data_IF_241663562279
#
_entry.id   IF_241663562279
#
_cell.length_a   1.000
_cell.length_b   1.000
_cell.length_c   1.000
_cell.angle_alpha   90.00
_cell.angle_beta   90.00
_cell.angle_gamma   90.00
#
_symmetry.space_group_name_H-M   'P 1'
#
loop_
_entity.id
_entity.type
_entity.pdbx_description
1 polymer ?
#
# COMPACT_ATOMS: atom_id res chain seq x y z
N UNK A 1 5.91 -0.27 -13.05
CA UNK A 1 4.86 0.22 -12.84
C UNK A 1 4.60 1.38 -14.02
N UNK A 2 5.14 2.35 -14.42
CA UNK A 2 4.81 3.21 -15.36
C UNK A 2 4.03 2.65 -16.42
N UNK A 3 4.74 1.63 -17.37
CA UNK A 3 3.97 0.52 -18.06
C UNK A 3 2.74 -0.14 -17.80
N UNK A 4 2.31 -0.25 -16.37
CA UNK A 4 1.31 -1.15 -16.10
C UNK A 4 0.46 0.32 -16.07
N UNK A 5 0.50 1.13 -15.46
CA UNK A 5 -0.51 2.06 -15.55
C UNK A 5 -1.02 2.35 -16.75
N UNK A 6 -0.26 2.61 -17.79
CA UNK A 6 -0.32 2.77 -19.27
C UNK A 6 -1.53 1.70 -19.49
N UNK A 7 -1.73 0.70 -19.30
CA UNK A 7 -2.51 0.19 -19.64
C UNK A 7 -3.89 0.46 -19.71
N UNK A 8 -5.11 0.06 -20.52
CA UNK A 8 -6.58 0.20 -20.90
C UNK A 8 -6.75 -0.34 -19.21
N UNK A 9 -7.46 0.27 -18.69
CA UNK A 9 -8.19 -0.33 -17.60
C UNK A 9 -9.71 -0.80 -18.05
N UNK A 10 -10.16 -0.30 -19.01
CA UNK A 10 -12.04 -0.45 -19.58
C UNK A 10 -12.43 -1.49 -19.39
N UNK A 11 -10.76 -2.77 -19.81
CA UNK A 11 -11.48 -4.20 -20.06
C UNK A 11 -11.39 -5.27 -18.85
N UNK A 12 -10.70 -4.46 -18.03
CA UNK A 12 -11.05 -4.44 -16.74
C UNK A 12 -11.82 -4.39 -15.84
N UNK A 13 -12.31 -3.24 -15.94
CA UNK A 13 -13.36 -2.33 -15.51
C UNK A 13 -14.77 -3.47 -15.66
N UNK A 14 -14.71 -3.31 -17.00
CA UNK A 14 -16.13 -3.61 -17.62
C UNK A 14 -16.31 -5.42 -17.18
N UNK A 15 -14.87 -6.32 -16.96
CA UNK A 15 -15.64 -7.78 -15.99
C UNK A 15 -15.09 -7.44 -14.96
N UNK A 16 -15.00 -6.70 -14.08
CA UNK A 16 -15.01 -6.28 -12.79
C UNK A 16 -16.61 -6.19 -12.89
N UNK A 17 -17.46 -5.05 -13.27
CA UNK A 17 -18.63 -5.09 -13.23
C UNK A 17 -19.58 -6.15 -12.79
N UNK A 18 -18.73 -7.21 -12.94
CA UNK A 18 -19.91 -8.57 -13.35
C UNK A 18 -19.91 -9.37 -12.30
N UNK A 19 -18.58 -9.35 -11.64
CA UNK A 19 -18.27 -9.96 -9.73
C UNK A 19 -18.65 -8.72 -8.71
N UNK A 20 -19.53 -9.75 -7.49
CA UNK A 20 -19.69 -9.19 -6.87
C UNK A 20 -18.88 -9.85 -5.65
N UNK A 21 -18.90 -8.92 -4.51
CA UNK A 21 -17.55 -9.51 -3.36
C UNK A 21 -16.74 -9.14 -3.33
N UNK A 22 -16.31 -8.59 -4.36
CA UNK A 22 -14.64 -8.08 -4.46
C UNK A 22 -14.58 -6.44 -4.57
N UNK A 23 -13.83 -5.82 -3.33
CA UNK A 23 -13.04 -4.36 -3.84
C UNK A 23 -12.84 -4.44 -4.60
N UNK A 24 -13.04 -3.15 -5.73
CA UNK A 24 -12.71 -2.92 -7.26
C UNK A 24 -12.18 -1.18 -6.99
N UNK A 25 -12.49 -0.97 -5.66
CA UNK A 25 -12.11 0.79 -5.73
C UNK A 25 -11.43 1.00 -4.27
N UNK A 26 -10.45 1.97 -3.51
CA UNK A 26 -9.96 2.42 -2.92
C UNK A 26 -11.14 2.21 -1.35
N UNK A 27 -12.26 3.19 -1.61
CA UNK A 27 -13.36 3.54 -0.93
C UNK A 27 -14.21 1.62 -0.37
N UNK A 28 -14.00 1.15 -1.57
CA UNK A 28 -14.72 -0.25 -1.44
C UNK A 28 -13.77 -1.04 -0.14
N UNK A 29 -12.48 -1.55 -0.85
CA UNK A 29 -11.50 -1.47 0.12
C UNK A 29 -11.49 -1.17 1.23
N UNK A 30 -11.60 0.04 1.63
CA UNK A 30 -11.49 0.75 2.73
C UNK A 30 -12.84 0.26 3.57
N UNK A 31 -13.88 0.01 3.37
CA UNK A 31 -15.30 -0.17 3.81
C UNK A 31 -15.05 -1.44 4.32
N UNK A 32 -14.56 -2.98 3.60
CA UNK A 32 -14.22 -3.80 4.11
C UNK A 32 -13.27 -3.94 4.74
N UNK A 33 -12.20 -3.35 4.95
CA UNK A 33 -11.43 -3.46 6.22
C UNK A 33 -11.55 -2.44 7.43
N UNK A 34 -12.74 -1.68 7.26
CA UNK A 34 -13.61 -1.10 8.63
C UNK A 34 -14.43 -2.22 8.64
N UNK A 35 -15.31 -2.95 8.55
CA UNK A 35 -16.52 -3.74 8.59
C UNK A 35 -15.66 -4.59 9.18
N UNK A 36 -14.40 -5.28 8.78
CA UNK A 36 -13.50 -6.49 9.33
C UNK A 36 -13.02 -5.99 10.64
N UNK A 37 -12.03 -4.66 10.65
CA UNK A 37 -11.78 -4.07 11.71
C UNK A 37 -12.77 -4.19 12.82
N UNK A 38 -13.98 -3.74 12.47
CA UNK A 38 -14.74 -3.35 13.65
C UNK A 38 -15.45 -5.05 14.32
N UNK A 39 -15.69 -5.76 13.70
CA UNK A 39 -15.86 -7.11 13.94
C UNK A 39 -15.20 -7.76 14.55
N UNK A 40 -13.76 -7.84 14.59
CA UNK A 40 -12.47 -8.24 15.34
C UNK A 40 -11.91 -7.32 16.22
N UNK A 41 -13.09 -6.07 16.97
CA UNK A 41 -12.62 -5.03 18.44
C UNK A 41 -11.18 -4.43 17.65
N UNK A 42 -10.34 -4.51 16.16
CA UNK A 42 -9.59 -3.48 16.23
C UNK A 42 -10.08 -2.11 15.98
N UNK A 43 -10.42 -1.76 16.95
CA UNK A 43 -11.27 -0.06 16.77
C UNK A 43 -10.30 0.70 16.50
N UNK A 44 -9.07 0.54 17.03
CA UNK A 44 -7.85 1.23 16.29
C UNK A 44 -7.94 1.82 15.12
N UNK A 45 -7.82 0.66 14.32
CA UNK A 45 -8.06 0.45 12.40
C UNK A 45 -9.26 0.85 12.02
N UNK A 46 -10.30 0.44 12.47
CA UNK A 46 -11.71 0.96 12.16
C UNK A 46 -11.67 2.47 12.75
N UNK A 47 -11.45 2.90 13.03
CA UNK A 47 -11.68 4.60 13.67
C UNK A 47 -10.69 4.96 12.60
N UNK A 48 -8.79 4.57 12.28
CA UNK A 48 -8.77 5.19 11.48
C UNK A 48 -8.50 4.93 10.04
N UNK A 49 -9.58 4.14 9.54
CA UNK A 49 -10.06 3.74 8.20
C UNK A 49 -11.78 4.79 7.90
N UNK A 50 -12.42 4.79 8.79
CA UNK A 50 -13.59 5.32 8.87
C UNK A 50 -13.13 7.05 8.48
N UNK A 51 -11.89 7.49 9.17
CA UNK A 51 -11.24 8.68 9.38
C UNK A 51 -10.88 9.03 7.38
N UNK A 52 -10.11 8.12 7.34
CA UNK A 52 -9.51 7.87 5.22
C UNK A 52 -11.04 7.99 4.73
N UNK A 53 -12.40 7.27 4.73
CA UNK A 53 -13.02 7.38 4.38
C UNK A 53 -14.31 8.66 4.49
N UNK A 54 -14.05 9.54 5.11
CA UNK A 54 -14.35 10.75 5.41
C UNK A 54 -13.69 11.84 4.78
N UNK A 55 -12.36 11.97 4.41
CA UNK A 55 -11.32 12.89 3.99
C UNK A 55 -10.92 12.20 2.89
N UNK A 56 -11.10 11.61 1.79
CA UNK A 56 -10.91 11.06 0.59
C UNK A 56 -10.36 12.24 0.10
N UNK A 57 -9.15 11.87 -0.94
CA UNK A 57 -8.19 13.09 -1.72
C UNK A 57 -8.62 12.04 -3.53
N UNK A 58 -8.95 13.52 -4.06
CA UNK A 58 -9.04 13.27 -5.61
C UNK A 58 -7.91 13.22 -6.29
N UNK A 59 -7.32 11.98 -6.69
CA UNK A 59 -6.08 11.73 -6.95
C UNK A 59 -5.83 11.57 -8.71
N UNK A 60 -6.69 11.99 -9.55
CA UNK A 60 -6.94 11.41 -11.14
C UNK A 60 -7.95 9.88 -11.04
N UNK A 61 -7.60 10.01 -12.01
CA UNK A 61 -8.27 8.49 -12.96
C UNK A 61 -7.78 7.56 -12.74
N UNK A 62 -8.79 6.18 -12.92
CA UNK A 62 -8.22 5.18 -11.88
C UNK A 62 -7.45 4.45 -13.03
N UNK A 63 -6.39 3.52 -12.64
CA UNK A 63 -4.96 3.03 -13.38
C UNK A 63 -5.51 1.44 -13.09
N UNK A 64 -5.23 0.59 -13.44
CA UNK A 64 -4.64 -0.91 -12.93
C UNK A 64 -3.40 -0.62 -11.96
N UNK A 65 -3.93 -0.68 -10.44
CA UNK A 65 -2.86 -0.93 -9.57
C UNK A 65 -2.55 -2.09 -9.29
N UNK A 66 -1.31 -2.24 -8.64
CA UNK A 66 -0.91 -3.78 -8.71
C UNK A 66 -1.51 -4.03 -7.21
N UNK A 67 -1.14 -3.03 -6.24
CA UNK A 67 -1.65 -3.16 -4.84
C UNK A 67 -0.55 -3.64 -3.71
N UNK A 68 0.78 -4.61 -4.54
CA UNK A 68 1.96 -5.30 -4.37
C UNK A 68 2.79 -5.23 -4.95
N UNK A 69 3.06 -3.99 -5.35
CA UNK A 69 4.41 -4.06 -6.85
C UNK A 69 5.58 -3.76 -5.92
N UNK A 70 6.02 -5.05 -5.71
CA UNK A 70 7.96 -4.91 -5.23
C UNK A 70 8.65 -5.65 -6.12
N UNK A 71 10.20 -5.97 -5.97
CA UNK A 71 10.97 -6.79 -6.79
C UNK A 71 10.60 -7.91 -6.78
N UNK A 72 10.33 -8.59 -5.88
CA UNK A 72 9.71 -10.11 -5.14
C UNK A 72 8.76 -10.61 -6.22
N UNK A 73 7.94 -9.65 -6.53
CA UNK A 73 6.54 -9.77 -7.43
C UNK A 73 6.98 -9.54 -8.96
N UNK A 74 8.35 -9.68 -9.58
CA UNK A 74 8.46 -9.27 -10.50
C UNK A 74 9.83 -10.56 -11.52
N UNK A 75 9.48 -11.27 -12.43
CA UNK A 75 10.71 -12.24 -13.11
C UNK A 75 10.68 -11.32 -14.47
N UNK A 76 11.79 -11.17 -14.17
CA UNK A 76 13.15 -10.48 -15.37
C UNK A 76 13.59 -11.78 -16.37
N UNK A 77 12.88 -11.95 -17.26
CA UNK A 77 13.99 -12.86 -18.41
C UNK A 77 15.28 -12.41 -18.79
N UNK A 78 16.17 -13.21 -19.52
CA UNK A 78 17.57 -13.11 -19.82
C UNK A 78 17.15 -11.56 -21.22
N UNK A 79 16.17 -11.58 -21.48
CA UNK A 79 15.89 -10.50 -22.75
C UNK A 79 15.56 -9.04 -22.28
N UNK A 80 14.79 -9.53 -20.79
CA UNK A 80 14.91 -8.00 -20.06
C UNK A 80 13.02 -7.72 -19.87
N UNK A 81 12.90 -9.09 -20.79
CA UNK A 81 10.97 -9.02 -20.59
C UNK A 81 10.81 -9.33 -19.50
N UNK A 82 9.72 -8.50 -18.37
CA UNK A 82 9.31 -8.22 -17.13
C UNK A 82 7.82 -9.04 -16.98
N UNK A 83 7.56 -10.61 -16.20
CA UNK A 83 6.67 -10.44 -15.77
C UNK A 83 6.08 -10.12 -14.66
N UNK A 84 4.89 -9.65 -14.46
CA UNK A 84 4.35 -9.16 -12.87
C UNK A 84 3.29 -10.19 -12.00
N UNK A 85 4.09 -10.47 -10.76
CA UNK A 85 3.83 -11.77 -10.25
C UNK A 85 2.52 -11.03 -9.49
N UNK A 86 1.38 -12.23 -8.56
CA UNK A 86 0.71 -12.25 -7.79
C UNK A 86 -0.34 -10.93 -7.73
N UNK A 87 -1.05 -11.08 -8.50
CA UNK A 87 -2.19 -9.89 -8.14
C UNK A 87 -3.02 -10.28 -7.59
N UNK A 88 -3.29 -10.41 -6.50
CA UNK A 88 -3.86 -10.61 -5.38
C UNK A 88 -4.77 -9.69 -4.87
N UNK A 89 -3.95 -8.40 -4.75
CA UNK A 89 -3.93 -7.36 -3.90
C UNK A 89 -4.44 -5.88 -5.29
N UNK A 90 -4.50 -6.83 -6.72
CA UNK A 90 -5.11 -5.71 -7.37
C UNK A 90 -6.27 -4.94 -7.14
N UNK A 91 -6.59 -3.46 -8.01
CA UNK A 91 -7.15 -2.71 -7.78
C UNK A 91 -7.48 -1.64 -8.83
N UNK A 92 -8.73 -1.14 -9.30
CA UNK A 92 -8.92 0.11 -9.84
C UNK A 92 -8.68 1.35 -9.06
N UNK A 93 -7.67 1.82 -9.29
CA UNK A 93 -7.46 3.08 -7.89
C UNK A 93 -6.58 4.00 -8.76
N UNK A 94 -6.48 5.46 -8.25
CA UNK A 94 -5.56 6.51 -8.98
C UNK A 94 -4.35 5.78 -8.53
N UNK A 95 -3.16 6.15 -9.88
CA UNK A 95 -2.19 5.58 -9.84
C UNK A 95 -1.62 6.16 -8.45
N UNK A 96 -1.67 6.82 -7.30
CA UNK A 96 -1.05 7.65 -6.50
C UNK A 96 -1.04 6.03 -5.69
N UNK A 97 -1.83 5.36 -5.42
CA UNK A 97 -1.81 4.19 -4.65
C UNK A 97 -0.92 3.23 -4.65
N UNK A 98 0.12 2.53 -5.84
CA UNK A 98 0.99 2.11 -6.39
C UNK A 98 2.45 2.61 -5.61
N UNK A 99 2.40 4.03 -5.85
CA UNK A 99 3.34 5.09 -6.21
C UNK A 99 3.49 5.16 -4.46
N UNK A 100 2.39 5.13 -3.70
CA UNK A 100 2.81 5.35 -2.53
C UNK A 100 2.97 4.30 -1.83
N UNK A 101 2.50 2.57 -2.21
CA UNK A 101 3.45 1.65 -1.71
C UNK A 101 4.73 1.50 -2.01
N UNK A 102 5.04 1.84 -3.01
CA UNK A 102 6.70 1.53 -3.75
C UNK A 102 7.57 2.35 -2.66
N UNK A 103 6.80 3.71 -2.50
CA UNK A 103 7.91 4.70 -1.82
C UNK A 103 7.83 4.73 -0.22
N UNK A 104 6.56 4.02 0.09
CA UNK A 104 6.35 3.71 1.32
C UNK A 104 7.45 2.55 1.94
N UNK A 105 7.51 1.54 0.92
CA UNK A 105 8.70 0.37 1.04
C UNK A 105 9.96 0.70 1.24
N UNK A 106 10.17 1.72 0.33
CA UNK A 106 11.26 2.18 -0.32
C UNK A 106 12.02 2.95 1.21
N UNK A 107 11.21 3.69 1.50
CA UNK A 107 11.10 4.85 2.86
C UNK A 107 12.14 3.88 4.01
N UNK A 108 11.20 2.90 4.42
CA UNK A 108 10.45 2.00 5.10
C UNK A 108 11.19 0.66 5.05
N UNK A 109 12.47 -0.03 4.76
CA UNK A 109 12.84 -1.58 4.35
C UNK A 109 12.85 -1.75 5.45
N UNK A 110 11.72 -3.42 5.39
CA UNK A 110 11.51 -4.66 6.09
C UNK A 110 12.76 -5.13 6.95
N UNK A 111 13.89 -4.38 7.35
CA UNK A 111 14.85 -4.71 8.07
C UNK A 111 15.28 -4.87 9.44
N UNK A 112 15.50 -5.82 10.30
CA UNK A 112 15.99 -5.63 11.12
C UNK A 112 17.17 -5.03 11.11
N UNK A 113 17.55 -3.77 11.92
CA UNK A 113 19.05 -3.04 11.90
C UNK A 113 19.16 -2.49 13.15
N UNK A 114 20.86 -2.63 13.45
CA UNK A 114 20.88 -1.97 14.96
C UNK A 114 20.66 -0.55 14.98
N UNK A 115 20.70 0.05 16.14
CA UNK A 115 19.69 0.83 16.49
C UNK A 115 20.70 2.30 15.85
N UNK A 116 21.90 1.80 16.06
CA UNK A 116 22.75 3.04 15.14
C UNK A 116 22.85 3.68 13.76
N UNK A 117 22.16 2.42 13.09
CA UNK A 117 22.37 2.12 11.61
C UNK A 117 20.74 2.46 11.07
N UNK A 118 20.00 2.71 11.35
CA UNK A 118 18.89 3.53 11.91
C UNK A 118 18.93 4.65 10.66
N UNK A 119 19.46 5.64 11.31
CA UNK A 119 19.17 7.17 10.30
C UNK A 119 19.72 7.27 9.52
N UNK A 120 20.77 5.95 9.00
CA UNK A 120 21.83 5.93 7.77
C UNK A 120 20.56 5.50 6.63
N UNK A 121 20.32 4.27 7.44
CA UNK A 121 19.29 3.31 6.52
C UNK A 121 18.30 3.98 6.07
N UNK A 122 17.46 5.04 6.86
CA UNK A 122 16.40 5.49 6.71
C UNK A 122 16.68 7.11 5.67
N UNK A 123 17.70 7.56 5.77
CA UNK A 123 18.48 8.30 4.90
C UNK A 123 18.59 7.49 3.51
N UNK A 124 18.79 6.70 3.21
CA UNK A 124 19.39 6.20 1.69
C UNK A 124 17.94 5.71 1.57
N UNK A 125 17.09 5.17 2.35
CA UNK A 125 15.80 5.06 1.79
C UNK A 125 14.50 5.79 1.38
N UNK A 126 15.04 7.07 1.60
CA UNK A 126 14.38 8.12 1.57
C UNK A 126 15.08 8.76 0.08
N UNK A 127 16.20 8.90 0.20
CA UNK A 127 16.78 9.00 -1.31
C UNK A 127 16.53 8.21 -2.25
N UNK A 128 16.17 6.74 -2.41
CA UNK A 128 15.35 5.60 -3.23
C UNK A 128 14.14 6.22 -3.44
N UNK A 129 13.36 6.66 -2.87
CA UNK A 129 11.87 6.96 -2.96
C UNK A 129 11.77 8.17 -3.30
N UNK A 130 12.94 8.99 -3.39
CA UNK A 130 12.62 10.57 -4.00
C UNK A 130 13.47 10.09 -5.50
N UNK A 131 14.57 9.04 -5.86
CA UNK A 131 14.76 8.93 -6.72
C UNK A 131 14.05 8.31 -7.49
N UNK A 132 12.98 7.16 -6.91
CA UNK A 132 11.49 6.59 -7.81
C UNK A 132 10.52 7.42 -8.07
N UNK A 133 10.63 8.72 -7.04
CA UNK A 133 9.15 9.19 -7.56
C UNK A 133 9.84 10.39 -8.62
N UNK A 134 10.94 10.65 -8.75
CA UNK A 134 11.70 11.85 -9.86
C UNK A 134 11.51 10.78 -11.09
N UNK A 135 12.08 9.36 -11.02
CA UNK A 135 11.59 8.13 -12.37
C UNK A 135 10.05 8.03 -12.97
N UNK A 136 9.48 7.93 -12.07
CA UNK A 136 7.90 7.67 -12.37
C UNK A 136 7.25 9.35 -12.83
N UNK A 137 7.70 10.25 -12.36
CA UNK A 137 7.31 11.76 -13.33
C UNK A 137 7.94 11.46 -14.34
N UNK A 138 8.92 11.49 -14.88
CA UNK A 138 9.99 11.70 -15.93
C UNK A 138 8.60 10.25 -16.85
N UNK A 139 9.01 9.29 -16.38
CA UNK A 139 7.99 8.66 -17.50
C UNK A 139 7.10 9.04 -17.58
N UNK A 140 6.16 9.38 -16.92
CA UNK A 140 4.20 9.31 -16.84
C UNK A 140 4.21 11.01 -17.01
N UNK A 141 4.58 11.90 -16.98
CA UNK A 141 4.27 13.42 -16.56
C UNK A 141 3.71 13.61 -15.30
N UNK A 142 3.45 12.60 -14.66
CA UNK A 142 2.66 12.93 -13.43
C UNK A 142 3.17 12.82 -12.26
N UNK A 143 3.07 13.77 -11.28
CA UNK A 143 3.60 14.16 -10.25
C UNK A 143 2.69 13.87 -9.31
N UNK A 144 3.35 13.01 -8.10
CA UNK A 144 1.97 13.26 -6.77
C UNK A 144 2.70 14.34 -5.66
N UNK A 145 1.70 14.83 -5.41
CA UNK A 145 1.73 16.09 -4.47
C UNK A 145 2.13 15.61 -2.99
N UNK A 146 3.01 16.14 -1.93
CA UNK A 146 2.80 14.99 -0.56
C UNK A 146 1.82 15.03 -0.15
N UNK A 147 0.39 15.57 0.13
CA UNK A 147 -0.28 15.29 0.76
C UNK A 147 -1.23 14.27 0.35
N UNK A 148 -1.23 14.07 -0.92
CA UNK A 148 -1.99 13.02 -1.71
C UNK A 148 -0.92 11.80 -1.50
N UNK A 149 0.26 12.10 -1.43
CA UNK A 149 1.30 10.60 -1.04
C UNK A 149 1.17 10.23 0.01
N UNK A 150 0.88 10.81 1.32
CA UNK A 150 1.07 11.00 2.63
C UNK A 150 -0.67 9.99 2.74
N UNK A 151 -1.44 10.66 2.13
CA UNK A 151 -3.25 9.96 2.47
C UNK A 151 -3.18 8.46 1.81
N UNK A 152 -2.64 7.79 0.46
CA UNK A 152 -2.10 7.18 0.04
C UNK A 152 -1.58 6.02 0.61
N UNK A 153 0.01 6.54 1.78
CA UNK A 153 0.50 5.58 2.39
C UNK A 153 -0.40 5.34 3.40
N UNK A 154 -1.24 6.42 3.64
CA UNK A 154 -2.15 6.19 5.49
C UNK A 154 -3.47 4.92 4.60
N UNK A 155 -3.51 5.13 3.11
CA UNK A 155 -4.46 3.40 3.06
C UNK A 155 -3.07 2.22 3.28
N UNK A 156 -2.24 2.57 2.23
CA UNK A 156 -1.28 0.74 2.33
C UNK A 156 -1.43 0.72 3.83
N UNK A 157 -1.15 2.07 4.64
CA UNK A 157 -0.57 1.34 6.12
C UNK A 157 -1.70 0.39 6.74
N UNK A 158 -3.27 1.01 6.86
CA UNK A 158 -3.80 0.40 7.60
C UNK A 158 -4.51 -0.72 6.61
N UNK A 159 -4.30 -1.20 5.20
CA UNK A 159 -4.70 -2.35 4.58
C UNK A 159 -3.64 -3.47 5.10
N UNK A 160 -2.34 -2.92 5.22
CA UNK A 160 -1.06 -3.68 5.73
C UNK A 160 -1.03 -4.58 7.55
N UNK A 161 -1.64 -3.08 8.53
CA UNK A 161 -2.36 -3.35 9.62
C UNK A 161 -2.83 -4.17 9.70
N UNK A 162 -4.42 -3.93 8.85
CA UNK A 162 -5.59 -5.11 9.03
C UNK A 162 -5.77 -6.36 8.53
N UNK A 163 -4.07 -6.98 7.72
CA UNK A 163 -4.18 -8.21 7.45
C UNK A 163 -3.15 -8.48 8.40
N UNK A 164 -1.96 -8.17 8.82
CA UNK A 164 -1.66 -8.78 10.05
C UNK A 164 -2.05 -8.52 11.06
N UNK A 165 -3.30 -8.00 11.74
CA UNK A 165 -4.45 -7.94 12.72
C UNK A 165 -4.92 -9.36 12.42
N UNK A 166 -5.49 -9.72 10.86
CA UNK A 166 -6.28 -11.29 10.73
C UNK A 166 -5.49 -12.16 11.05
N UNK A 167 -4.20 -12.31 10.86
CA UNK A 167 -3.00 -13.70 11.29
C UNK A 167 -2.75 -13.73 12.28
N UNK A 168 -3.10 -12.80 13.26
CA UNK A 168 -3.41 -12.76 14.89
C UNK A 168 -5.04 -13.58 14.85
N UNK A 169 -5.81 -12.69 14.44
CA UNK A 169 -7.33 -13.52 14.71
C UNK A 169 -7.60 -14.91 14.29
N UNK A 170 -6.95 -15.25 13.18
CA UNK A 170 -6.46 -17.07 12.70
C UNK A 170 -5.53 -17.52 13.26
N UNK A 171 -5.40 -17.57 14.17
CA UNK A 171 -3.80 -17.91 15.24
C UNK A 171 -2.81 -18.17 13.86
N UNK A 172 -2.60 -17.81 13.19
CA UNK A 172 -1.63 -17.89 11.46
C UNK A 172 -0.20 -17.02 11.93
N UNK A 173 -0.07 -16.55 13.06
CA UNK A 173 1.39 -15.51 13.03
C UNK A 173 2.65 -16.44 13.28
N UNK A 174 2.38 -17.38 13.87
CA UNK A 174 3.86 -18.61 13.64
C UNK A 174 4.37 -18.77 12.81
N UNK A 175 3.88 -19.30 11.44
CA UNK A 175 4.17 -19.03 10.40
C UNK A 175 4.30 -17.57 9.00
N UNK A 176 4.78 -16.58 9.73
CA UNK A 176 4.79 -15.43 9.00
C UNK A 176 5.97 -14.42 9.73
N UNK A 177 6.79 -15.03 10.82
CA UNK A 177 7.85 -14.51 11.50
C UNK A 177 8.44 -14.26 10.29
N UNK A 178 9.36 -12.82 10.34
CA UNK A 178 9.80 -11.88 9.62
C UNK A 178 8.76 -11.31 7.89
N UNK A 179 7.39 -11.64 7.62
CA UNK A 179 6.84 -10.86 7.17
C UNK A 179 6.88 -9.37 6.95
N UNK A 180 7.27 -8.69 5.74
CA UNK A 180 7.47 -7.09 5.66
C UNK A 180 6.53 -6.72 6.99
N UNK A 181 4.91 -6.94 6.32
CA UNK A 181 4.03 -6.08 7.35
C UNK A 181 4.40 -6.37 8.89
N UNK A 182 4.99 -7.37 9.84
CA UNK A 182 5.09 -7.42 10.58
C UNK A 182 6.50 -6.46 11.13
N UNK A 183 7.09 -6.83 10.46
CA UNK A 183 8.37 -6.20 10.65
C UNK A 183 8.67 -4.28 10.65
N UNK A 184 7.54 -3.79 9.50
CA UNK A 184 7.46 -2.44 9.26
C UNK A 184 5.82 -1.86 10.40
N UNK A 185 5.47 -2.70 11.01
CA UNK A 185 4.03 -2.71 11.42
C UNK A 185 4.12 -1.39 12.82
N UNK A 186 5.04 -1.54 12.75
CA UNK A 186 5.61 -0.03 14.13
C UNK A 186 5.19 1.13 13.36
N UNK A 187 5.99 1.15 11.86
CA UNK A 187 6.66 2.38 11.28
C UNK A 187 5.28 2.79 10.55
N UNK A 188 4.70 1.47 10.43
CA UNK A 188 2.60 2.13 9.77
C UNK A 188 1.43 2.23 10.69
N UNK A 189 1.61 1.97 11.75
CA UNK A 189 1.12 2.28 12.70
C UNK A 189 1.78 4.34 13.18
N UNK A 190 2.61 4.71 13.21
CA UNK A 190 2.84 5.49 13.47
C UNK A 190 2.76 6.51 12.52
N UNK A 191 2.79 6.02 11.39
CA UNK A 191 2.06 6.77 9.55
C UNK A 191 0.97 6.96 9.65
N UNK A 192 0.17 6.05 10.00
CA UNK A 192 -0.79 6.04 9.91
C UNK A 192 -1.67 6.70 11.21
N UNK A 193 -1.31 7.20 12.20
CA UNK A 193 -1.65 7.98 13.14
C UNK A 193 -1.15 9.20 12.87
N UNK A 194 -0.29 9.51 12.13
CA UNK A 194 0.29 11.23 12.11
C UNK A 194 -0.98 11.54 11.19
N UNK A 195 -0.87 10.61 9.85
CA UNK A 195 -1.76 11.21 8.91
C UNK A 195 -3.76 11.76 9.67
N UNK A 196 -4.45 10.19 10.05
CA UNK A 196 -5.49 10.65 10.44
C UNK A 196 -5.82 10.62 12.38
N UNK A 197 -4.70 11.56 12.94
CA UNK A 197 -5.08 12.03 14.18
C UNK A 197 -5.24 10.63 15.00
N UNK A 198 -5.28 9.91 14.55
CA UNK A 198 -5.81 8.30 15.56
C UNK A 198 -4.87 7.78 15.63
N UNK A 199 -4.69 7.13 17.27
CA UNK A 199 -3.75 6.62 17.93
C UNK A 199 -3.91 5.18 17.46
N UNK A 200 -2.72 4.74 16.89
CA UNK A 200 -2.84 3.31 16.41
C UNK A 200 -1.70 2.01 16.72
N UNK A 201 -2.16 1.04 17.12
CA UNK A 201 -1.22 -0.55 16.94
C UNK A 201 -0.66 -1.40 16.11
N UNK A 202 0.39 -1.66 16.03
CA UNK A 202 0.90 -2.28 15.10
C UNK A 202 0.30 -3.69 14.78
N UNK A 203 0.18 -4.41 16.36
CA UNK A 203 -0.59 -6.00 16.64
C UNK A 203 -1.44 -5.63 17.58
#
# INVERSE_FOLDING_TARGET
>A
MARLHGVDPQPLQRALGEVDGVARTVPEMLRHIEAWTTSTDRNDLANATRWLLNHPIEAGEDVICHGDLHPFNMVIDERGGVTVLDWSAAVLAPRALDVAFTSLLLSNPPLEVPGRARPVLAGAGRALAHRFLARYRHHTGYAVDSSTLAWYQAVVCVRALAEAASWVHDDALGGRAGHPWLLSGTGFAKHLAAVTGVRVRAL
#
